data_IF_661801116653
#
_entry.id   IF_661801116653
#
_cell.length_a   1.000
_cell.length_b   1.000
_cell.length_c   1.000
_cell.angle_alpha   90.00
_cell.angle_beta   90.00
_cell.angle_gamma   90.00
#
_symmetry.space_group_name_H-M   'P 1'
#
loop_
_entity.id
_entity.type
_entity.pdbx_description
1 polymer ?
#
# COMPACT_ATOMS: atom_id res chain seq x y z
N UNK A 1 -21.82 27.50 11.80
CA UNK A 1 -21.70 26.30 12.35
C UNK A 1 -21.31 24.83 10.88
N UNK A 2 -20.22 24.16 11.04
CA UNK A 2 -20.29 23.52 9.92
C UNK A 2 -21.08 22.31 10.23
N UNK A 3 -22.27 21.97 9.53
CA UNK A 3 -22.67 20.55 9.33
C UNK A 3 -21.85 18.95 9.19
N UNK A 4 -21.91 18.40 9.99
CA UNK A 4 -21.23 17.03 10.03
C UNK A 4 -21.96 15.78 9.41
N UNK A 5 -21.43 15.32 8.46
CA UNK A 5 -22.43 14.49 7.07
C UNK A 5 -21.86 13.61 7.43
N UNK A 6 -22.26 12.64 7.44
CA UNK A 6 -21.66 10.53 7.01
C UNK A 6 -23.00 9.92 6.23
N UNK A 7 -22.78 9.39 5.39
CA UNK A 7 -23.07 8.66 4.29
C UNK A 7 -22.39 7.12 4.30
N UNK A 8 -23.14 6.21 5.04
CA UNK A 8 -22.79 4.54 4.66
C UNK A 8 -23.65 3.70 3.82
N UNK A 9 -22.86 3.49 2.76
CA UNK A 9 -23.36 2.31 1.62
C UNK A 9 -23.36 0.96 1.64
N UNK A 10 -24.53 0.16 2.41
CA UNK A 10 -24.30 -1.34 2.44
C UNK A 10 -24.84 -1.74 0.73
N UNK A 11 -23.79 -2.95 0.59
CA UNK A 11 -24.52 -3.42 -0.80
C UNK A 11 -24.54 -5.34 -0.53
N UNK A 12 -25.66 -5.73 -1.13
CA UNK A 12 -25.92 -6.67 -1.18
C UNK A 12 -24.72 -7.89 -2.08
N UNK A 13 -24.07 -8.66 -1.58
CA UNK A 13 -22.85 -9.30 -2.49
C UNK A 13 -23.52 -10.28 -2.41
N UNK A 14 -23.08 -10.99 -3.73
CA UNK A 14 -22.80 -12.64 -4.47
C UNK A 14 -21.40 -12.90 -4.69
N UNK A 15 -21.24 -14.06 -4.31
CA UNK A 15 -19.49 -14.48 -3.78
C UNK A 15 -18.18 -13.01 -3.80
N UNK A 16 -19.00 -12.70 -2.88
CA UNK A 16 -18.14 -11.21 -2.52
C UNK A 16 -18.25 -10.16 -3.57
N UNK A 17 -18.88 -10.53 -4.96
CA UNK A 17 -19.49 -9.26 -5.96
C UNK A 17 -20.46 -8.24 -5.21
N UNK A 18 -20.34 -6.99 -5.31
CA UNK A 18 -21.15 -5.39 -4.82
C UNK A 18 -22.61 -6.18 -6.15
N UNK A 19 -24.05 -6.04 -5.50
CA UNK A 19 -24.91 -5.83 -6.51
C UNK A 19 -25.20 -4.71 -6.34
N UNK A 20 -26.18 -4.41 -7.51
CA UNK A 20 -27.06 -3.27 -7.68
C UNK A 20 -27.67 -2.69 -6.40
N UNK A 21 -28.46 -3.62 -5.31
CA UNK A 21 -29.18 -3.59 -4.27
C UNK A 21 -28.40 -2.68 -3.40
N UNK A 22 -28.47 -1.70 -2.43
CA UNK A 22 -27.84 -1.35 -1.27
C UNK A 22 -28.97 -0.52 -0.48
N UNK A 23 -28.59 -0.24 0.66
CA UNK A 23 -29.32 0.45 1.75
C UNK A 23 -28.15 1.04 2.26
N UNK A 24 -28.86 2.63 2.08
CA UNK A 24 -28.12 4.34 2.40
C UNK A 24 -28.43 4.22 4.21
N UNK A 25 -27.64 4.87 4.57
CA UNK A 25 -27.28 5.22 5.97
C UNK A 25 -26.91 6.91 6.34
N UNK A 26 -27.69 7.80 6.71
CA UNK A 26 -27.54 9.27 6.59
C UNK A 26 -26.75 9.76 7.84
N UNK A 27 -26.41 8.36 8.75
CA UNK A 27 -26.33 9.08 10.37
C UNK A 27 -25.19 7.80 10.46
N UNK A 28 -24.84 7.83 11.57
CA UNK A 28 -23.36 6.99 12.26
C UNK A 28 -23.44 7.38 14.02
N UNK A 29 -22.77 6.83 14.48
CA UNK A 29 -22.47 7.42 15.83
C UNK A 29 -21.30 8.10 16.00
N UNK A 30 -20.20 6.69 15.15
CA UNK A 30 -19.06 6.88 15.20
C UNK A 30 -18.18 6.25 14.37
N UNK A 31 -17.50 7.01 13.43
CA UNK A 31 -16.61 5.71 12.67
C UNK A 31 -14.85 6.26 12.78
N UNK A 32 -14.20 4.48 12.82
CA UNK A 32 -12.72 5.22 13.19
C UNK A 32 -12.02 4.21 12.08
N UNK A 33 -11.38 4.81 10.62
CA UNK A 33 -10.73 4.68 9.84
C UNK A 33 -8.68 4.34 9.81
N UNK A 34 -8.78 3.71 9.44
CA UNK A 34 -6.99 3.32 9.35
C UNK A 34 -6.62 2.48 8.33
N UNK A 35 -5.97 3.52 7.61
CA UNK A 35 -4.96 3.67 6.31
C UNK A 35 -3.74 3.58 6.22
N UNK A 36 -2.89 2.81 5.48
CA UNK A 36 -1.25 2.80 5.80
C UNK A 36 -0.82 1.93 4.30
N UNK A 37 0.25 2.73 3.79
CA UNK A 37 0.64 1.96 2.47
C UNK A 37 1.53 1.06 2.88
N UNK A 38 2.04 0.93 3.89
CA UNK A 38 2.67 -0.22 4.85
C UNK A 38 2.38 -1.43 4.79
N UNK A 39 0.86 -1.18 5.27
CA UNK A 39 -0.24 -2.41 6.06
C UNK A 39 -0.78 -3.05 4.97
N UNK A 40 -0.65 -4.55 4.49
CA UNK A 40 -1.65 -5.19 3.93
C UNK A 40 -3.39 -4.65 3.55
N UNK A 41 -3.81 -3.72 4.32
CA UNK A 41 -5.21 -4.24 4.89
C UNK A 41 -5.56 -3.08 5.54
N UNK A 42 -6.20 -1.75 4.82
CA UNK A 42 -6.73 -0.95 5.67
C UNK A 42 -8.32 -1.54 6.29
N UNK A 43 -8.28 -0.98 7.82
CA UNK A 43 -9.54 -0.92 8.63
C UNK A 43 -10.17 0.23 8.51
N UNK A 44 -11.80 -0.72 9.06
CA UNK A 44 -12.45 1.14 9.49
C UNK A 44 -13.66 0.04 10.84
N UNK A 45 -13.78 0.89 12.07
CA UNK A 45 -14.89 0.20 12.57
C UNK A 45 -16.00 1.55 12.55
N UNK A 46 -17.36 0.92 12.71
CA UNK A 46 -19.03 1.46 12.64
C UNK A 46 -19.43 1.40 14.24
N UNK A 47 -19.99 2.46 14.37
CA UNK A 47 -20.56 2.13 15.69
C UNK A 47 -21.82 3.02 14.99
N UNK A 48 -22.98 1.86 15.43
CA UNK A 48 -24.45 2.17 15.17
C UNK A 48 -25.13 2.32 15.86
N UNK A 49 -26.82 2.80 16.29
CA UNK A 49 -27.89 2.31 16.97
C UNK A 49 -28.69 1.37 16.45
N UNK A 50 -29.21 0.25 17.77
CA UNK A 50 -29.54 -0.82 17.19
C UNK A 50 -30.78 -1.07 16.26
N UNK A 51 -31.76 -0.18 16.48
CA UNK A 51 -32.34 0.40 15.53
C UNK A 51 -32.51 1.19 14.46
N UNK A 52 -32.91 1.27 13.35
CA UNK A 52 -32.80 1.90 12.19
C UNK A 52 -33.84 1.65 11.95
N UNK A 53 -34.22 3.18 11.04
CA UNK A 53 -35.42 3.84 9.63
C UNK A 53 -35.69 3.35 8.43
N UNK A 54 -36.75 2.71 8.07
CA UNK A 54 -36.82 2.30 7.16
C UNK A 54 -36.34 2.70 5.22
N UNK A 55 -37.12 4.53 5.69
CA UNK A 55 -37.36 5.39 4.59
C UNK A 55 -36.67 6.59 5.34
N UNK A 56 -35.72 6.62 4.57
CA UNK A 56 -34.61 8.21 4.55
C UNK A 56 -35.12 9.39 3.28
N UNK A 57 -35.88 9.04 2.70
CA UNK A 57 -36.65 10.31 1.71
C UNK A 57 -37.39 11.34 2.59
N UNK A 58 -37.81 11.53 3.65
CA UNK A 58 -38.25 12.16 4.45
C UNK A 58 -38.28 12.35 6.39
N UNK A 59 -37.20 11.80 6.41
CA UNK A 59 -36.43 12.10 7.61
C UNK A 59 -35.99 13.38 8.21
N UNK A 60 -37.04 13.64 8.83
CA UNK A 60 -36.71 15.30 10.08
C UNK A 60 -36.28 14.84 11.69
N UNK A 61 -35.46 15.23 11.97
CA UNK A 61 -34.45 15.18 13.12
C UNK A 61 -35.24 15.59 13.93
N UNK A 62 -36.16 16.50 13.91
CA UNK A 62 -37.17 16.77 15.40
C UNK A 62 -38.42 15.39 15.05
N UNK A 63 -38.66 15.15 14.63
CA UNK A 63 -39.56 14.10 14.56
C UNK A 63 -39.59 12.63 15.34
N UNK A 64 -38.04 12.65 16.34
CA UNK A 64 -37.98 11.63 17.28
C UNK A 64 -38.69 11.59 18.58
N UNK A 65 -39.41 12.67 18.62
CA UNK A 65 -40.27 12.91 19.97
C UNK A 65 -41.36 12.38 19.93
N UNK A 66 -42.10 12.66 18.54
CA UNK A 66 -43.32 11.92 18.75
C UNK A 66 -43.91 10.88 17.34
N UNK A 67 -43.64 9.34 17.31
CA UNK A 67 -43.55 8.71 16.26
C UNK A 67 -44.24 7.66 17.31
N UNK A 68 -45.81 7.16 17.47
CA UNK A 68 -46.65 6.19 17.54
C UNK A 68 -46.32 5.36 16.41
N UNK A 69 -46.01 3.94 16.60
CA UNK A 69 -46.14 2.34 16.32
C UNK A 69 -46.44 1.95 14.63
N UNK A 70 -46.03 3.57 13.63
CA UNK A 70 -46.18 3.29 11.96
C UNK A 70 -44.69 2.97 11.29
N UNK A 71 -43.26 2.91 12.13
CA UNK A 71 -42.16 2.47 11.62
C UNK A 71 -41.75 1.30 12.36
N UNK A 72 -42.07 -0.12 11.64
CA UNK A 72 -41.62 -1.30 12.26
C UNK A 72 -39.62 -0.67 12.10
N UNK A 73 -39.35 -0.96 13.28
CA UNK A 73 -37.53 -0.41 13.21
C UNK A 73 -37.19 -1.38 13.31
N UNK A 74 -36.45 -1.61 12.03
CA UNK A 74 -35.44 -2.90 11.73
C UNK A 74 -34.47 -2.70 12.40
N UNK A 75 -34.05 -4.27 12.75
CA UNK A 75 -32.39 -4.13 13.41
C UNK A 75 -31.54 -3.88 12.22
N UNK A 76 -30.49 -3.24 13.02
CA UNK A 76 -29.35 -2.94 12.04
C UNK A 76 -28.75 -4.03 11.36
N UNK A 77 -28.66 -5.12 12.32
CA UNK A 77 -28.50 -6.58 11.91
C UNK A 77 -29.02 -7.38 10.77
N UNK A 78 -29.92 -6.25 10.36
CA UNK A 78 -30.78 -6.90 9.08
C UNK A 78 -30.31 -6.47 7.99
N UNK A 79 -29.65 -5.34 7.73
CA UNK A 79 -28.85 -4.95 6.69
C UNK A 79 -27.48 -5.12 6.94
N UNK A 80 -26.54 -4.91 7.66
CA UNK A 80 -25.16 -5.10 7.90
C UNK A 80 -25.07 -6.51 8.34
N UNK A 81 -24.73 -7.11 7.14
CA UNK A 81 -24.68 -8.55 7.60
C UNK A 81 -22.84 -9.08 7.21
N UNK A 82 -22.50 -9.63 7.73
CA UNK A 82 -21.01 -10.53 7.13
C UNK A 82 -21.04 -10.52 5.47
N UNK A 83 -19.37 -10.28 5.04
CA UNK A 83 -19.26 -10.39 3.68
C UNK A 83 -20.51 -9.01 2.45
N UNK A 84 -20.97 -8.21 3.51
CA UNK A 84 -21.71 -7.63 2.67
C UNK A 84 -20.13 -6.36 2.47
N UNK A 85 -20.72 -5.78 0.82
CA UNK A 85 -19.91 -4.34 0.34
C UNK A 85 -20.01 -3.37 1.16
N UNK A 86 -18.94 -2.78 1.77
CA UNK A 86 -19.55 -1.08 2.25
C UNK A 86 -18.71 0.18 1.86
N UNK A 87 -19.38 1.33 1.42
CA UNK A 87 -18.59 2.03 1.30
C UNK A 87 -19.07 3.22 2.28
N UNK A 88 -17.85 3.83 3.22
CA UNK A 88 -18.19 4.90 4.02
C UNK A 88 -18.03 6.64 3.46
N UNK A 89 -18.54 7.30 3.61
CA UNK A 89 -18.59 9.03 3.28
C UNK A 89 -18.42 9.62 4.15
N UNK A 90 -17.59 10.72 3.99
CA UNK A 90 -17.75 11.59 5.47
C UNK A 90 -17.16 13.11 4.93
N UNK A 91 -18.06 14.01 5.43
CA UNK A 91 -17.56 15.63 5.08
C UNK A 91 -18.19 16.50 5.78
N UNK A 92 -18.50 17.50 5.41
CA UNK A 92 -19.05 18.63 6.08
C UNK A 92 -20.38 19.11 5.16
N UNK A 93 -21.08 19.73 5.48
CA UNK A 93 -21.93 20.86 4.42
C UNK A 93 -22.74 20.11 3.41
N UNK A 94 -23.08 18.59 3.54
CA UNK A 94 -23.33 17.91 2.63
C UNK A 94 -22.47 17.79 1.34
N UNK A 95 -21.36 18.03 1.69
CA UNK A 95 -19.96 17.80 0.56
C UNK A 95 -19.12 16.39 1.20
N UNK A 96 -19.36 15.19 0.32
CA UNK A 96 -19.22 14.05 0.74
C UNK A 96 -17.23 13.20 0.09
N UNK A 97 -16.78 13.11 1.02
CA UNK A 97 -15.69 12.05 0.36
C UNK A 97 -15.66 11.00 0.50
N UNK A 98 -15.48 9.79 -0.66
CA UNK A 98 -15.03 8.40 0.03
C UNK A 98 -14.00 8.22 0.81
N UNK A 99 -13.99 7.67 1.98
CA UNK A 99 -13.47 7.70 3.04
C UNK A 99 -13.04 6.31 2.94
N UNK A 100 -13.59 4.80 2.89
CA UNK A 100 -13.17 3.87 2.59
C UNK A 100 -14.31 2.88 2.20
N UNK A 101 -13.89 1.86 1.42
CA UNK A 101 -14.30 0.83 0.70
C UNK A 101 -14.15 -0.56 1.14
N UNK A 102 -14.85 -1.71 1.24
CA UNK A 102 -14.50 -2.91 1.32
C UNK A 102 -15.75 -4.10 2.39
N UNK A 103 -15.21 -4.75 3.14
CA UNK A 103 -16.32 -5.84 3.07
C UNK A 103 -16.38 -5.41 5.20
N UNK A 104 -17.51 -6.27 5.26
CA UNK A 104 -17.94 -6.31 6.97
C UNK A 104 -17.46 -7.45 7.40
N UNK A 105 -16.50 -7.35 8.11
CA UNK A 105 -15.61 -8.31 8.80
C UNK A 105 -16.05 -9.32 10.20
N UNK A 106 -17.04 -8.30 10.79
CA UNK A 106 -17.61 -8.38 11.96
C UNK A 106 -18.59 -7.69 11.74
N UNK A 107 -19.63 -8.30 13.14
CA UNK A 107 -20.54 -7.37 13.29
C UNK A 107 -21.32 -8.01 15.08
N UNK A 108 -20.97 -7.23 15.76
CA UNK A 108 -21.24 -7.28 17.53
C UNK A 108 -21.48 -6.46 17.93
N UNK A 109 -21.85 -6.72 19.38
CA UNK A 109 -22.27 -5.36 20.05
C UNK A 109 -24.03 -5.90 20.34
N UNK A 110 -24.51 -4.91 21.06
CA UNK A 110 -26.47 -5.23 20.84
C UNK A 110 -26.91 -3.50 20.76
N UNK A 111 -25.96 -2.72 21.83
CA UNK A 111 -26.64 -1.09 21.80
C UNK A 111 -25.45 -0.18 22.21
N UNK A 112 -24.54 0.70 21.64
CA UNK A 112 -24.33 0.58 20.10
C UNK A 112 -23.94 -0.35 19.55
N UNK A 113 -24.40 -1.27 17.70
CA UNK A 113 -23.74 -2.47 17.31
C UNK A 113 -22.40 -1.55 16.90
N UNK A 114 -21.22 -2.25 16.82
CA UNK A 114 -19.94 -2.37 16.12
C UNK A 114 -19.90 -2.84 14.79
N UNK A 115 -19.49 -2.57 13.97
CA UNK A 115 -19.54 -3.18 12.33
C UNK A 115 -17.50 -3.03 12.48
N UNK A 116 -17.32 -4.17 12.43
CA UNK A 116 -15.71 -4.27 11.64
C UNK A 116 -15.61 -4.55 10.56
N UNK A 117 -14.96 -3.86 9.48
CA UNK A 117 -14.86 -3.92 8.30
C UNK A 117 -12.78 -4.12 7.80
N UNK A 118 -12.78 -4.50 6.84
CA UNK A 118 -11.29 -4.51 5.94
C UNK A 118 -11.54 -4.19 4.58
N UNK A 119 -10.75 -3.43 4.20
CA UNK A 119 -11.20 -3.14 2.63
C UNK A 119 -10.78 -3.67 1.54
N UNK A 120 -11.03 -4.03 0.37
CA UNK A 120 -11.38 -4.84 -0.64
C UNK A 120 -9.95 -6.26 -0.61
N UNK A 121 -8.91 -5.61 0.37
CA UNK A 121 -7.99 -7.19 0.48
C UNK A 121 -8.79 -7.91 1.23
N UNK A 122 -9.58 -8.27 1.90
CA UNK A 122 -10.25 -9.24 2.63
C UNK A 122 -11.21 -9.94 1.13
N UNK A 123 -11.28 -9.95 0.35
CA UNK A 123 -11.73 -10.98 -1.04
C UNK A 123 -10.25 -11.57 -1.24
N UNK A 124 -9.33 -11.18 -1.37
CA UNK A 124 -8.21 -11.64 -1.80
C UNK A 124 -7.35 -12.23 -0.84
N UNK A 125 -8.00 -12.11 0.66
CA UNK A 125 -7.19 -13.14 1.27
C UNK A 125 -8.13 -14.46 1.59
N UNK A 126 -9.19 -14.81 0.95
CA UNK A 126 -10.09 -15.27 0.52
C UNK A 126 -9.65 -16.45 -1.02
N UNK A 127 -9.03 -16.32 -2.02
CA UNK A 127 -8.43 -16.58 -3.00
C UNK A 127 -7.08 -17.38 -2.73
N UNK A 128 -7.34 -18.73 -3.27
CA UNK A 128 -6.42 -19.29 -3.13
C UNK A 128 -5.16 -18.75 -4.26
N UNK A 129 -3.42 -18.31 -4.26
CA UNK A 129 -2.68 -17.72 -5.54
C UNK A 129 -2.66 -18.66 -6.31
N UNK A 130 -2.91 -20.20 -6.15
CA UNK A 130 -2.70 -21.39 -7.62
C UNK A 130 -4.05 -22.00 -7.41
N UNK A 131 -4.49 -23.04 -8.48
CA UNK A 131 -5.45 -23.35 -8.48
C UNK A 131 -5.21 -25.11 -8.32
N UNK A 132 -5.92 -25.66 -7.66
CA UNK A 132 -5.49 -27.36 -7.84
C UNK A 132 -5.39 -27.99 -8.60
N UNK A 133 -5.53 -27.73 -9.88
CA UNK A 133 -5.81 -28.25 -11.30
C UNK A 133 -4.16 -28.26 -12.20
N UNK A 134 -3.43 -27.41 -11.82
CA UNK A 134 -2.56 -26.98 -12.70
C UNK A 134 -1.59 -27.89 -12.38
N UNK A 135 -1.64 -29.31 -11.70
CA UNK A 135 -0.97 -30.18 -11.97
C UNK A 135 -1.47 -31.63 -13.48
N UNK A 136 -0.57 -31.27 -14.34
CA UNK A 136 -0.14 -32.25 -14.72
C UNK A 136 1.33 -32.81 -14.91
N UNK A 137 1.53 -33.45 -13.45
CA UNK A 137 2.86 -34.16 -13.33
C UNK A 137 2.84 -35.26 -14.44
N UNK A 138 3.43 -34.91 -15.27
CA UNK A 138 3.62 -36.07 -16.59
C UNK A 138 4.09 -37.63 -16.04
N UNK A 139 4.67 -38.28 -14.77
CA UNK A 139 5.55 -39.10 -14.53
C UNK A 139 4.16 -39.80 -13.24
N UNK A 140 3.83 -40.67 -14.10
CA UNK A 140 2.91 -41.60 -13.21
C UNK A 140 3.73 -42.70 -13.00
N UNK A 141 4.46 -42.83 -11.66
CA UNK A 141 5.50 -44.07 -11.37
C UNK A 141 4.17 -44.48 -10.30
N UNK A 142 3.50 -45.77 -11.08
CA UNK A 142 2.46 -46.73 -10.46
C UNK A 142 3.18 -46.97 -8.88
N UNK A 143 4.19 -46.84 -8.75
CA UNK A 143 4.38 -47.19 -7.45
C UNK A 143 5.44 -46.48 -6.24
N UNK A 144 5.72 -45.26 -6.96
CA UNK A 144 6.28 -44.03 -6.03
C UNK A 144 4.99 -43.05 -6.27
N UNK A 145 4.06 -43.03 -5.02
CA UNK A 145 3.31 -41.98 -4.64
C UNK A 145 4.25 -40.69 -3.72
N UNK A 146 4.84 -40.48 -4.84
CA UNK A 146 5.27 -38.97 -4.03
C UNK A 146 4.15 -38.07 -3.63
N UNK A 147 4.40 -38.30 -2.75
CA UNK A 147 2.81 -36.63 -2.13
C UNK A 147 3.29 -35.93 -2.61
N UNK A 148 2.16 -34.97 -3.87
CA UNK A 148 2.14 -34.62 -4.69
C UNK A 148 2.51 -32.67 -3.98
N UNK A 149 4.11 -32.13 -4.62
CA UNK A 149 4.48 -31.23 -3.54
C UNK A 149 3.64 -29.97 -3.37
N UNK A 150 3.51 -30.28 -1.89
CA UNK A 150 2.63 -29.03 -1.74
C UNK A 150 2.98 -27.52 -2.10
N UNK A 151 4.19 -27.64 -2.76
CA UNK A 151 4.20 -26.07 -3.12
C UNK A 151 4.70 -25.95 -4.82
N UNK A 152 4.08 -25.19 -5.77
CA UNK A 152 4.31 -25.19 -7.03
C UNK A 152 5.20 -24.02 -6.99
N UNK A 153 6.32 -24.34 -7.78
CA UNK A 153 7.41 -23.84 -8.47
C UNK A 153 6.29 -22.91 -9.64
N UNK A 154 6.93 -21.73 -9.20
CA UNK A 154 6.18 -19.93 -10.49
C UNK A 154 7.30 -20.23 -11.19
N UNK A 155 7.75 -20.48 -12.27
CA UNK A 155 8.99 -20.33 -13.20
C UNK A 155 8.71 -18.42 -13.37
N UNK A 156 9.76 -17.39 -13.64
CA UNK A 156 9.91 -16.42 -13.91
C UNK A 156 8.79 -15.52 -13.94
N UNK A 157 8.44 -15.45 -12.74
CA UNK A 157 7.15 -14.56 -12.05
C UNK A 157 7.38 -12.92 -12.20
N UNK A 158 6.14 -12.45 -12.50
CA UNK A 158 6.10 -11.60 -12.88
C UNK A 158 4.76 -11.31 -12.54
N UNK A 159 4.70 -10.13 -11.02
CA UNK A 159 3.45 -9.96 -10.64
C UNK A 159 2.55 -9.19 -11.15
N UNK A 160 3.07 -8.56 -12.16
CA UNK A 160 1.92 -7.86 -13.14
C UNK A 160 0.96 -8.96 -13.87
N UNK A 161 1.68 -9.83 -14.84
CA UNK A 161 0.87 -10.60 -15.84
C UNK A 161 0.13 -12.16 -14.60
N UNK A 162 1.13 -12.53 -13.44
CA UNK A 162 0.48 -13.41 -12.44
C UNK A 162 -1.09 -12.45 -11.93
N UNK A 163 -0.77 -11.71 -11.35
CA UNK A 163 -1.94 -11.44 -10.45
C UNK A 163 -3.04 -10.42 -11.46
N UNK A 164 -2.49 -10.11 -12.50
CA UNK A 164 -4.14 -9.74 -13.32
C UNK A 164 -4.53 -10.84 -13.86
N UNK A 165 -3.92 -12.13 -14.50
CA UNK A 165 -4.62 -13.61 -14.57
C UNK A 165 -5.37 -13.48 -13.64
N UNK A 166 -5.13 -13.39 -12.59
CA UNK A 166 -5.61 -14.34 -11.55
C UNK A 166 -6.90 -13.42 -10.58
N UNK A 167 -6.60 -12.31 -10.70
CA UNK A 167 -7.93 -10.98 -10.47
C UNK A 167 -8.71 -11.07 -11.48
N UNK A 168 -8.79 -10.82 -12.37
CA UNK A 168 -9.54 -10.72 -13.77
C UNK A 168 -10.43 -11.63 -13.35
N UNK A 169 -10.15 -12.94 -13.10
CA UNK A 169 -11.04 -13.95 -12.99
C UNK A 169 -12.60 -14.11 -12.01
N UNK A 170 -11.44 -12.50 -11.20
CA UNK A 170 -12.37 -12.58 -9.65
C UNK A 170 -14.15 -11.19 -10.55
N UNK A 171 -13.63 -10.99 -11.43
CA UNK A 171 -14.87 -10.01 -11.69
C UNK A 171 -14.72 -8.63 -10.61
N UNK A 172 -13.87 -8.46 -9.79
CA UNK A 172 -13.68 -7.63 -8.96
C UNK A 172 -13.72 -6.34 -9.74
N UNK A 173 -14.43 -5.02 -9.27
CA UNK A 173 -14.06 -4.13 -10.01
C UNK A 173 -13.33 -3.24 -9.64
N UNK A 174 -12.14 -3.63 -9.53
CA UNK A 174 -10.47 -3.26 -9.25
C UNK A 174 -9.58 -2.80 -10.15
N UNK A 175 -8.76 -2.08 -10.34
CA UNK A 175 -7.76 -1.72 -11.28
C UNK A 175 -6.79 -2.28 -10.85
N UNK A 176 -5.68 -2.91 -11.30
CA UNK A 176 -4.37 -3.33 -11.28
C UNK A 176 -3.21 -2.53 -11.81
N UNK A 177 -2.44 -1.73 -10.79
CA UNK A 177 -1.21 -1.58 -11.18
C UNK A 177 0.32 -2.06 -10.31
N UNK A 178 0.93 -2.90 -11.09
CA UNK A 178 1.40 -3.90 -10.48
C UNK A 178 2.86 -3.77 -11.35
N UNK A 179 4.00 -3.92 -10.43
CA UNK A 179 5.47 -4.08 -10.60
C UNK A 179 5.76 -5.24 -12.25
N UNK A 180 5.93 -4.80 -13.37
CA UNK A 180 6.41 -5.10 -14.34
C UNK A 180 7.42 -5.77 -14.80
N UNK A 181 8.10 -6.83 -13.86
CA UNK A 181 9.30 -7.05 -13.16
C UNK A 181 9.47 -8.74 -13.41
N UNK A 182 10.21 -9.43 -13.97
CA UNK A 182 10.37 -10.50 -13.52
C UNK A 182 11.56 -11.30 -12.25
N UNK A 183 10.84 -11.68 -11.23
CA UNK A 183 11.02 -11.60 -9.71
C UNK A 183 12.22 -13.23 -9.86
N UNK A 184 12.56 -13.62 -11.08
CA UNK A 184 12.43 -15.20 -10.69
C UNK A 184 11.56 -16.37 -10.54
N UNK A 185 12.16 -17.18 -10.09
CA UNK A 185 11.06 -18.15 -9.92
C UNK A 185 10.65 -18.10 -8.23
N UNK A 186 9.37 -18.36 -7.89
CA UNK A 186 8.81 -18.63 -6.45
C UNK A 186 8.10 -19.75 -6.41
N UNK A 187 8.19 -20.19 -4.64
CA UNK A 187 7.34 -21.40 -4.57
C UNK A 187 6.43 -20.44 -3.89
N UNK A 188 5.04 -21.47 -4.08
CA UNK A 188 3.74 -21.00 -3.51
C UNK A 188 3.45 -22.27 -3.16
N UNK A 189 2.84 -22.46 -1.96
CA UNK A 189 1.71 -23.76 -1.74
C UNK A 189 0.80 -23.69 -1.83
N UNK A 190 -0.01 -24.74 -2.32
CA UNK A 190 -1.22 -24.83 -2.62
C UNK A 190 -2.30 -24.18 -1.99
N UNK A 191 -2.00 -23.91 -0.36
CA UNK A 191 -3.25 -23.56 0.41
C UNK A 191 -2.73 -21.86 0.09
N UNK A 192 -1.55 -21.76 -0.07
CA UNK A 192 -1.61 -20.03 0.00
C UNK A 192 -2.45 -18.84 -0.68
N UNK A 193 -3.03 -18.25 0.19
CA UNK A 193 -4.14 -17.09 -0.69
C UNK A 193 -2.88 -16.12 -1.22
N UNK A 194 -3.80 -15.38 -2.23
CA UNK A 194 -2.97 -14.07 -2.67
C UNK A 194 -2.32 -13.42 -2.02
N UNK A 195 -3.31 -13.01 -0.81
CA UNK A 195 -2.86 -12.31 0.61
C UNK A 195 -1.71 -12.38 0.99
N UNK A 196 -1.13 -14.05 1.37
CA UNK A 196 -0.47 -14.40 1.56
C UNK A 196 0.97 -14.56 0.79
N UNK A 197 1.01 -14.35 -0.44
CA UNK A 197 1.90 -14.18 -1.96
C UNK A 197 2.36 -13.05 -1.30
N UNK A 198 1.36 -11.84 -0.91
CA UNK A 198 1.82 -10.76 -0.80
C UNK A 198 2.26 -10.04 0.10
N UNK A 199 2.43 -11.02 1.25
CA UNK A 199 3.09 -10.36 2.07
C UNK A 199 4.60 -11.43 2.35
N UNK A 200 4.33 -12.57 1.25
CA UNK A 200 6.04 -13.17 0.89
C UNK A 200 6.76 -11.83 0.18
N UNK A 201 6.17 -11.43 -0.64
CA UNK A 201 6.77 -10.60 -1.74
C UNK A 201 7.44 -9.19 -0.72
N UNK A 202 6.68 -8.81 0.19
CA UNK A 202 6.36 -7.87 1.08
C UNK A 202 8.18 -7.87 1.92
N UNK A 203 8.26 -9.52 2.19
CA UNK A 203 9.59 -9.62 2.83
C UNK A 203 10.79 -9.74 1.70
N UNK A 204 10.70 -9.74 0.35
CA UNK A 204 11.42 -8.77 -0.64
C UNK A 204 11.26 -7.65 -0.97
N UNK A 205 10.58 -6.93 -0.16
CA UNK A 205 10.50 -5.15 -0.29
C UNK A 205 9.46 -4.97 -1.74
N UNK A 206 8.36 -5.40 -1.60
CA UNK A 206 7.32 -5.52 -2.77
C UNK A 206 6.05 -5.41 -2.02
N UNK A 207 5.75 -3.71 -1.52
CA UNK A 207 4.53 -3.66 -1.06
C UNK A 207 3.45 -3.99 -2.15
N UNK A 208 2.20 -4.22 -1.36
CA UNK A 208 0.91 -4.23 -1.92
C UNK A 208 -0.13 -3.38 -0.82
N UNK A 209 -0.62 -2.62 -1.72
CA UNK A 209 -1.63 -1.92 -0.77
C UNK A 209 -2.70 -1.39 -1.67
N UNK A 210 -4.05 -0.93 -1.67
CA UNK A 210 -4.83 -0.56 -2.14
C UNK A 210 -5.19 1.21 -2.20
N UNK A 211 -5.12 1.89 -3.20
CA UNK A 211 -5.38 2.97 -3.31
C UNK A 211 -6.57 3.56 -3.89
N UNK A 212 -6.99 4.67 -3.54
CA UNK A 212 -8.25 5.06 -4.71
C UNK A 212 -8.20 6.34 -5.79
N UNK A 213 -8.15 6.13 -7.00
CA UNK A 213 -7.88 7.18 -7.73
C UNK A 213 -9.25 7.00 -8.96
N UNK A 214 -9.73 8.42 -8.98
CA UNK A 214 -11.46 8.98 -9.12
C UNK A 214 -12.16 7.60 -9.09
N UNK A 215 -12.56 7.64 -7.76
CA UNK A 215 -13.24 6.12 -6.75
C UNK A 215 -13.61 5.62 -7.30
N UNK A 216 -12.47 4.43 -7.77
CA UNK A 216 -12.00 3.41 -8.31
C UNK A 216 -10.96 2.77 -7.48
N UNK A 217 -10.87 2.13 -6.78
CA UNK A 217 -10.19 1.21 -5.67
C UNK A 217 -9.00 0.54 -7.08
N UNK A 218 -7.49 0.84 -6.92
CA UNK A 218 -5.97 0.41 -7.51
C UNK A 218 -5.71 -0.29 -6.58
N UNK A 219 -5.50 -1.88 -6.47
CA UNK A 219 -4.36 -2.51 -6.07
C UNK A 219 -2.78 -1.84 -7.25
N UNK A 220 -2.17 -1.45 -5.50
CA UNK A 220 -0.63 -1.15 -6.17
C UNK A 220 0.05 -1.97 -5.62
N UNK A 221 0.89 -2.82 -6.47
CA UNK A 221 2.17 -3.57 -6.27
C UNK A 221 3.33 -3.00 -6.22
N UNK A 222 4.49 -2.84 -6.19
CA UNK A 222 5.32 -1.84 -6.10
C UNK A 222 6.27 -2.28 -4.95
N UNK A 223 7.84 -1.85 -5.81
CA UNK A 223 9.00 -2.00 -4.76
C UNK A 223 9.26 -0.09 -4.36
N UNK A 224 8.46 0.77 -4.92
CA UNK A 224 9.11 1.87 -4.82
C UNK A 224 7.11 2.74 -4.16
N UNK A 225 6.76 2.20 -3.03
CA UNK A 225 5.85 2.90 -2.56
C UNK A 225 6.01 4.15 -2.01
N UNK A 226 6.83 4.69 -1.59
CA UNK A 226 7.59 6.17 -1.07
C UNK A 226 7.40 7.28 -2.61
N UNK A 227 6.97 7.16 -4.25
CA UNK A 227 7.54 7.46 -5.12
C UNK A 227 8.75 8.35 -5.16
N UNK A 228 10.11 7.87 -4.89
CA UNK A 228 11.15 8.09 -4.93
C UNK A 228 11.65 8.14 -6.20
N UNK A 229 12.28 9.29 -6.75
CA UNK A 229 12.46 9.61 -7.89
C UNK A 229 14.22 9.49 -7.99
N UNK A 230 14.57 8.83 -9.31
CA UNK A 230 16.34 8.63 -9.76
C UNK A 230 16.60 9.55 -9.24
N UNK A 231 16.30 11.28 -9.40
CA UNK A 231 17.09 12.34 -8.81
C UNK A 231 17.26 12.06 -7.30
N UNK A 232 15.96 12.17 -6.67
CA UNK A 232 16.48 11.84 -5.27
C UNK A 232 17.28 10.46 -4.73
N UNK A 233 16.80 9.63 -5.46
CA UNK A 233 17.94 8.40 -5.18
C UNK A 233 19.69 9.17 -5.24
N UNK A 234 19.87 9.56 -6.50
CA UNK A 234 21.12 9.55 -6.45
C UNK A 234 21.88 10.84 -5.79
N UNK A 235 20.99 11.76 -5.03
CA UNK A 235 21.10 12.89 -4.62
C UNK A 235 21.65 11.77 -2.93
N UNK A 236 20.57 11.16 -2.83
CA UNK A 236 20.86 10.52 -1.42
C UNK A 236 22.21 9.60 -1.29
N UNK A 237 22.82 8.76 -2.38
CA UNK A 237 23.88 8.26 -2.31
C UNK A 237 25.24 9.09 -2.64
N UNK A 238 24.90 10.29 -2.86
CA UNK A 238 26.07 11.18 -3.74
C UNK A 238 26.39 11.85 -1.95
N UNK A 239 25.62 12.06 -1.02
CA UNK A 239 25.44 12.96 0.11
C UNK A 239 26.08 11.86 0.91
N UNK A 240 25.67 10.58 1.16
CA UNK A 240 25.72 9.44 2.32
C UNK A 240 26.69 8.31 2.15
N UNK A 241 27.08 7.84 0.96
CA UNK A 241 27.65 6.85 0.50
C UNK A 241 29.28 7.19 -0.63
N UNK A 242 29.24 8.64 -0.91
CA UNK A 242 30.44 9.12 -2.02
C UNK A 242 30.95 10.49 -1.10
N UNK A 243 31.67 10.03 -0.05
CA UNK A 243 32.51 10.98 0.66
C UNK A 243 33.80 11.35 -0.06
N UNK A 244 34.36 10.28 -1.33
CA UNK A 244 35.62 11.16 -1.79
C UNK A 244 35.52 10.96 -3.13
N UNK A 245 36.35 11.72 -3.75
CA UNK A 245 36.46 11.36 -6.12
C UNK A 245 36.80 10.29 -6.13
N UNK A 246 37.96 9.85 -5.33
CA UNK A 246 38.50 8.88 -6.02
C UNK A 246 38.58 7.82 -5.69
N UNK A 247 38.25 7.36 -4.13
CA UNK A 247 37.59 6.03 -4.04
C UNK A 247 36.11 5.83 -4.01
N UNK A 248 35.40 6.66 -4.73
CA UNK A 248 34.17 6.25 -5.04
C UNK A 248 33.76 6.12 -6.87
N UNK A 249 34.73 6.02 -7.53
CA UNK A 249 34.72 6.68 -9.15
C UNK A 249 33.97 5.54 -9.52
N UNK A 250 33.99 4.45 -9.39
CA UNK A 250 33.43 2.87 -9.88
C UNK A 250 31.86 2.95 -9.12
N UNK A 251 32.04 3.28 -8.06
CA UNK A 251 30.39 3.13 -7.34
C UNK A 251 29.37 4.02 -7.94
N UNK A 252 30.17 5.49 -8.24
CA UNK A 252 29.66 6.26 -8.63
C UNK A 252 29.20 5.84 -10.34
N UNK A 253 30.04 5.36 -11.03
CA UNK A 253 29.75 4.91 -12.62
C UNK A 253 28.41 3.91 -12.84
N UNK A 254 28.68 2.87 -11.74
CA UNK A 254 27.69 1.77 -11.16
C UNK A 254 26.37 2.15 -10.89
N UNK A 255 26.44 2.92 -9.98
CA UNK A 255 25.00 4.16 -9.57
C UNK A 255 24.74 4.72 -10.53
N UNK A 256 25.24 5.87 -11.41
CA UNK A 256 24.64 6.31 -12.74
C UNK A 256 24.22 5.58 -13.73
N UNK A 257 24.94 3.93 -13.86
CA UNK A 257 24.43 3.21 -15.27
C UNK A 257 22.98 2.55 -14.36
N UNK A 258 22.64 2.64 -13.01
CA UNK A 258 21.52 2.04 -12.77
C UNK A 258 20.06 2.80 -12.42
N UNK A 259 20.74 4.65 -12.89
CA UNK A 259 19.93 5.12 -12.18
C UNK A 259 19.12 5.69 -13.57
N UNK A 260 19.80 4.94 -15.12
CA UNK A 260 19.97 5.69 -15.77
C UNK A 260 18.79 4.54 -16.95
N UNK A 261 18.84 3.25 -15.81
CA UNK A 261 18.22 2.22 -15.76
C UNK A 261 16.44 2.24 -15.29
N UNK A 262 16.52 2.88 -14.14
CA UNK A 262 15.58 3.38 -13.34
C UNK A 262 14.91 4.34 -13.48
N UNK A 263 15.24 5.45 -14.15
CA UNK A 263 14.76 6.85 -14.42
C UNK A 263 13.25 6.41 -15.33
N UNK A 264 13.33 5.84 -16.33
CA UNK A 264 12.49 5.54 -17.61
C UNK A 264 11.53 4.67 -16.47
N UNK A 265 11.69 4.00 -15.85
CA UNK A 265 11.11 2.66 -15.09
C UNK A 265 9.92 3.49 -14.35
N UNK A 266 10.61 4.48 -13.27
CA UNK A 266 10.03 5.48 -12.19
C UNK A 266 9.02 6.23 -12.99
N UNK A 267 9.60 6.92 -14.17
CA UNK A 267 8.70 7.73 -14.88
C UNK A 267 7.50 7.45 -15.64
N UNK A 268 7.56 6.37 -15.75
CA UNK A 268 6.21 5.06 -16.16
C UNK A 268 5.04 4.71 -15.13
N UNK A 269 5.89 4.25 -14.71
CA UNK A 269 5.10 3.97 -12.96
C UNK A 269 4.47 5.01 -12.36
N UNK A 270 5.53 6.33 -12.61
CA UNK A 270 4.62 7.46 -11.82
C UNK A 270 3.56 8.12 -12.93
N UNK A 271 4.03 8.30 -14.34
CA UNK A 271 2.76 8.31 -15.03
C UNK A 271 1.34 7.19 -15.04
N UNK A 272 1.58 6.33 -14.67
CA UNK A 272 0.35 5.14 -14.18
C UNK A 272 -0.64 5.57 -12.88
N UNK A 273 0.61 6.65 -11.96
CA UNK A 273 0.02 6.95 -11.16
C UNK A 273 -0.68 8.34 -11.37
N UNK A 274 -0.04 9.25 -12.08
CA UNK A 274 -0.46 10.72 -12.20
C UNK A 274 -1.51 10.46 -13.05
N UNK A 275 -2.44 9.88 -13.82
CA UNK A 275 -3.23 9.87 -14.79
C UNK A 275 -4.66 11.00 -14.33
N UNK A 276 -4.68 10.40 -12.68
CA UNK A 276 -5.73 10.92 -11.72
C UNK A 276 -5.66 12.11 -10.95
N UNK A 277 -6.95 13.33 -11.26
CA UNK A 277 -6.45 14.81 -10.60
C UNK A 277 -6.87 14.71 -8.98
N UNK A 278 -6.37 13.42 -8.40
CA UNK A 278 -6.27 13.51 -7.02
C UNK A 278 -5.26 12.46 -6.52
N UNK A 279 -4.07 12.44 -7.00
CA UNK A 279 -2.65 12.80 -5.75
C UNK A 279 -3.10 14.54 -5.34
N UNK A 280 -3.49 14.52 -4.69
CA UNK A 280 -4.25 15.67 -3.99
C UNK A 280 -2.42 16.33 -2.82
N UNK A 281 -2.17 17.14 -3.41
CA UNK A 281 -1.28 18.06 -2.25
C UNK A 281 -2.02 18.88 -1.85
N UNK A 282 -1.91 18.33 -0.33
CA UNK A 282 -3.16 19.13 0.65
C UNK A 282 -1.82 19.94 1.63
N UNK A 283 -2.28 20.89 2.17
CA UNK A 283 -1.48 22.37 2.91
C UNK A 283 -2.07 22.63 3.84
N UNK A 284 -1.32 22.28 4.84
CA UNK A 284 -1.56 22.25 6.04
C UNK A 284 -0.52 23.27 6.96
N UNK A 285 -0.86 24.81 7.70
CA UNK A 285 -0.26 25.30 8.64
C UNK A 285 -0.55 25.33 10.29
N UNK A 286 0.48 25.29 10.60
CA UNK A 286 0.21 25.19 11.96
C UNK A 286 -0.02 26.70 13.10
N UNK A 287 -0.73 26.07 14.00
CA UNK A 287 -1.83 27.01 14.01
C UNK A 287 -2.93 27.48 13.01
N UNK A 288 -3.51 26.91 12.46
CA UNK A 288 -4.65 26.76 11.59
C UNK A 288 -5.28 25.56 11.29
N UNK A 289 -4.49 24.63 10.55
CA UNK A 289 -5.47 23.36 9.77
C UNK A 289 -4.98 22.53 11.14
N UNK A 290 -3.98 22.66 11.55
CA UNK A 290 -3.13 21.81 12.78
C UNK A 290 -3.71 21.76 14.01
N UNK A 291 -4.32 21.10 14.94
CA UNK A 291 -5.02 20.89 15.70
C UNK A 291 -3.81 21.07 16.85
N UNK A 292 -2.84 19.43 16.76
CA UNK A 292 -1.94 19.39 17.93
C UNK A 292 -1.11 18.58 16.86
N UNK A 293 0.16 18.43 17.29
CA UNK A 293 1.27 17.85 16.37
C UNK A 293 2.04 16.90 17.74
N UNK A 294 3.18 15.78 17.11
CA UNK A 294 3.93 15.42 18.14
C UNK A 294 5.32 15.30 17.27
N UNK A 295 5.47 16.22 15.79
CA UNK A 295 6.61 15.87 14.77
C UNK A 295 8.07 16.30 15.37
N UNK A 296 8.90 15.44 15.43
CA UNK A 296 10.06 15.49 15.54
C UNK A 296 11.27 15.58 14.45
N UNK A 297 12.44 16.54 13.85
CA UNK A 297 13.47 16.71 12.85
C UNK A 297 13.96 15.26 13.10
N UNK A 298 14.09 14.85 11.87
CA UNK A 298 15.11 13.72 11.55
C UNK A 298 15.84 13.80 10.50
N UNK A 299 17.24 13.29 10.25
CA UNK A 299 17.87 13.42 9.85
C UNK A 299 19.00 12.14 9.51
N UNK A 300 19.26 12.41 7.55
CA UNK A 300 19.45 11.01 7.02
C UNK A 300 21.24 10.46 8.07
N UNK A 301 22.03 11.41 8.24
CA UNK A 301 23.54 11.07 9.42
C UNK A 301 23.24 10.12 10.57
N UNK A 302 21.61 10.29 11.56
CA UNK A 302 21.91 9.63 12.40
C UNK A 302 22.03 7.91 12.94
N UNK A 303 21.75 7.38 11.63
CA UNK A 303 21.86 5.71 11.88
C UNK A 303 22.98 5.20 11.05
N UNK A 304 24.16 4.78 11.08
CA UNK A 304 25.33 4.23 10.34
C UNK A 304 24.59 2.87 10.09
N UNK A 305 24.52 2.05 8.71
CA UNK A 305 23.35 0.91 8.33
C UNK A 305 24.36 0.45 7.19
N UNK A 306 24.00 -0.62 6.89
CA UNK A 306 24.42 -1.33 5.17
C UNK A 306 22.98 -2.56 5.37
N UNK A 307 22.81 -2.76 3.38
CA UNK A 307 21.80 -3.35 3.01
C UNK A 307 22.45 -4.23 1.88
N UNK A 308 22.22 -5.36 1.81
CA UNK A 308 23.01 -6.14 1.26
C UNK A 308 21.66 -6.52 0.31
N UNK A 309 21.76 -6.88 -1.38
CA UNK A 309 21.51 -7.42 -2.13
C UNK A 309 22.19 -8.38 -2.66
N UNK A 310 21.52 -10.15 -3.40
CA UNK A 310 21.95 -10.72 -3.36
C UNK A 310 21.42 -11.52 -4.66
N UNK A 311 21.52 -11.53 -5.87
CA UNK A 311 21.19 -12.12 -6.93
C UNK A 311 21.84 -13.92 -7.52
N UNK A 312 21.10 -14.49 -7.42
CA UNK A 312 21.31 -15.94 -7.70
C UNK A 312 21.23 -16.70 -8.88
N UNK A 313 21.77 -17.50 -9.16
CA UNK A 313 21.73 -17.82 -10.76
C UNK A 313 21.47 -19.18 -11.18
N UNK A 314 20.98 -19.42 -11.55
CA UNK A 314 20.84 -21.52 -11.77
C UNK A 314 22.05 -22.27 -12.03
N UNK A 315 22.98 -21.44 -12.36
CA UNK A 315 24.27 -21.94 -12.85
C UNK A 315 25.64 -21.70 -12.08
N UNK A 316 25.48 -21.14 -11.38
CA UNK A 316 26.23 -20.49 -10.13
C UNK A 316 25.85 -20.35 -8.49
N UNK A 317 26.48 -21.09 -7.81
CA UNK A 317 26.21 -20.96 -6.54
C UNK A 317 26.54 -19.75 -5.69
N UNK A 318 27.49 -18.77 -6.87
CA UNK A 318 27.83 -17.29 -6.57
C UNK A 318 27.26 -16.50 -6.60
N UNK A 319 25.94 -15.98 -5.83
CA UNK A 319 25.79 -14.49 -6.19
C UNK A 319 26.37 -13.78 -7.11
N UNK A 320 25.94 -12.72 -7.43
CA UNK A 320 26.04 -11.36 -7.67
C UNK A 320 25.38 -10.63 -6.47
N UNK A 321 26.53 -9.91 -6.04
CA UNK A 321 26.26 -9.24 -4.63
C UNK A 321 26.37 -7.60 -4.76
N UNK A 322 25.63 -6.97 -4.35
CA UNK A 322 25.72 -5.48 -3.61
C UNK A 322 25.68 -5.09 -2.77
N UNK A 323 26.65 -4.70 -1.78
CA UNK A 323 26.25 -3.63 -0.42
C UNK A 323 26.30 -2.30 -0.33
N UNK A 324 25.20 -1.77 -0.06
CA UNK A 324 24.84 -0.70 -0.33
C UNK A 324 24.94 0.06 1.55
N UNK A 325 25.96 1.31 2.01
CA UNK A 325 25.96 1.89 3.41
C UNK A 325 27.22 2.45 3.87
N UNK A 326 27.35 2.37 4.90
CA UNK A 326 27.84 2.93 5.75
C UNK A 326 29.16 1.57 5.91
N UNK A 327 30.50 2.06 5.68
CA UNK A 327 31.18 0.83 6.11
C UNK A 327 31.46 0.01 7.28
N UNK A 328 31.37 1.14 8.71
CA UNK A 328 31.18 0.28 9.78
C UNK A 328 29.79 0.19 10.56
N UNK A 329 28.73 0.40 9.78
CA UNK A 329 27.18 0.28 10.01
C UNK A 329 26.92 -1.35 9.87
N UNK A 330 25.92 -1.77 10.92
CA UNK A 330 25.45 -3.22 11.06
C UNK A 330 24.84 -3.07 9.75
N UNK A 331 24.96 -4.44 9.21
CA UNK A 331 24.22 -4.72 8.46
C UNK A 331 22.79 -5.31 9.01
N UNK A 332 21.79 -4.13 7.97
CA UNK A 332 20.50 -4.49 8.88
C UNK A 332 19.41 -5.60 7.91
N UNK A 333 19.50 -6.27 6.95
CA UNK A 333 18.95 -6.84 5.98
C UNK A 333 19.52 -7.06 4.83
N UNK A 334 19.68 -8.61 4.22
CA UNK A 334 19.96 -9.51 3.29
C UNK A 334 18.84 -9.24 2.59
N UNK A 335 18.76 -8.76 0.92
CA UNK A 335 17.78 -9.26 0.21
C UNK A 335 18.06 -10.62 -0.97
N UNK A 336 17.46 -11.57 -0.80
CA UNK A 336 17.77 -12.75 -1.83
C UNK A 336 17.03 -12.55 -3.22
N UNK A 337 17.48 -12.40 -4.30
CA UNK A 337 16.69 -12.59 -5.75
C UNK A 337 17.37 -13.75 -6.06
N UNK A 338 16.23 -14.26 -6.70
CA UNK A 338 16.57 -15.51 -7.99
C UNK A 338 16.68 -15.43 -9.15
N UNK A 339 17.52 -15.84 -10.37
CA UNK A 339 17.25 -15.42 -11.49
C UNK A 339 17.19 -16.63 -11.91
N UNK A 340 16.41 -17.54 -12.51
CA UNK A 340 15.86 -19.23 -12.90
C UNK A 340 15.79 -19.04 -14.64
N UNK A 341 15.99 -17.93 -15.16
CA UNK A 341 15.20 -17.83 -16.51
C UNK A 341 17.22 -18.28 -17.25
N UNK A 342 16.53 -19.65 -18.26
CA UNK A 342 18.38 -19.99 -18.80
C UNK A 342 18.18 -19.16 -19.80
N UNK A 343 17.84 -18.38 -20.15
CA UNK A 343 17.94 -16.86 -21.70
C UNK A 343 18.58 -16.71 -20.51
N UNK A 344 18.99 -16.07 -19.42
CA UNK A 344 19.85 -14.60 -18.98
C UNK A 344 20.77 -15.48 -18.20
N UNK A 345 21.11 -16.87 -18.32
CA UNK A 345 22.48 -17.30 -18.23
C UNK A 345 23.70 -17.16 -18.40
N UNK A 346 24.67 -16.58 -17.54
CA UNK A 346 25.60 -15.60 -17.91
C UNK A 346 27.10 -16.45 -18.93
N UNK A 347 26.58 -16.29 -20.17
CA UNK A 347 27.39 -16.72 -21.24
C UNK A 347 28.86 -16.52 -21.36
N UNK A 348 29.69 -18.04 -21.04
CA UNK A 348 31.07 -17.94 -21.02
C UNK A 348 31.78 -16.94 -21.66
N UNK A 349 31.57 -16.55 -22.40
CA UNK A 349 32.38 -15.72 -23.60
C UNK A 349 32.83 -14.37 -22.57
N UNK A 350 33.91 -13.79 -22.16
CA UNK A 350 34.27 -12.44 -21.44
C UNK A 350 34.07 -11.36 -21.67
N UNK A 351 33.60 -10.66 -22.73
CA UNK A 351 33.43 -9.43 -23.30
C UNK A 351 31.58 -9.32 -23.00
N UNK A 352 30.83 -10.47 -22.96
CA UNK A 352 29.44 -10.20 -22.95
C UNK A 352 29.14 -10.35 -21.31
N UNK A 353 30.09 -11.44 -20.76
CA UNK A 353 30.07 -11.41 -19.29
C UNK A 353 29.86 -10.10 -18.16
N UNK A 354 31.48 -9.83 -18.93
CA UNK A 354 31.18 -8.35 -17.72
C UNK A 354 30.27 -7.11 -18.30
N UNK A 355 29.71 -7.42 -19.28
CA UNK A 355 28.71 -6.40 -20.01
C UNK A 355 27.25 -6.67 -18.55
N UNK A 356 26.88 -7.92 -18.55
CA UNK A 356 26.23 -8.42 -18.11
C UNK A 356 25.77 -8.75 -16.71
N UNK A 357 27.04 -8.84 -15.98
CA UNK A 357 27.30 -8.60 -14.64
C UNK A 357 27.02 -7.10 -14.35
N UNK A 358 27.76 -6.07 -15.30
CA UNK A 358 27.76 -4.86 -14.82
C UNK A 358 25.78 -4.54 -14.86
N UNK A 359 25.39 -4.99 -15.48
CA UNK A 359 23.87 -4.28 -16.06
C UNK A 359 23.36 -4.74 -14.50
N UNK A 360 23.55 -6.52 -13.78
CA UNK A 360 22.62 -6.72 -12.86
C UNK A 360 23.24 -6.09 -11.92
N UNK A 361 23.95 -5.53 -11.50
CA UNK A 361 24.91 -4.92 -10.39
C UNK A 361 24.10 -3.37 -10.23
N UNK A 362 24.14 -3.12 -11.56
CA UNK A 362 23.73 -1.68 -11.49
C UNK A 362 22.10 -1.82 -10.72
N UNK A 363 21.53 -2.83 -11.65
CA UNK A 363 20.23 -3.28 -11.04
C UNK A 363 19.40 -3.54 -9.58
N UNK A 364 20.83 -4.13 -9.14
CA UNK A 364 21.05 -4.57 -7.53
C UNK A 364 21.29 -3.15 -7.04
N UNK A 365 22.25 -2.24 -7.05
CA UNK A 365 22.33 -1.71 -6.31
C UNK A 365 21.04 -0.15 -6.52
N UNK A 366 20.10 -0.20 -7.15
CA UNK A 366 18.68 0.62 -7.65
C UNK A 366 18.00 -0.16 -6.31
N UNK A 367 17.92 -1.39 -6.40
CA UNK A 367 16.93 -2.25 -5.23
C UNK A 367 17.28 -1.22 -3.93
N UNK A 368 19.00 -1.98 -3.89
CA UNK A 368 19.72 -1.65 -2.43
C UNK A 368 19.72 -0.09 -2.02
N UNK A 369 19.60 0.63 -2.97
CA UNK A 369 19.30 2.40 -2.68
C UNK A 369 18.11 2.49 -2.01
N UNK A 370 16.87 2.40 -2.98
CA UNK A 370 15.68 2.34 -2.22
C UNK A 370 15.33 2.00 -0.67
N UNK A 371 16.53 0.76 -0.41
CA UNK A 371 16.06 -0.10 1.16
C UNK A 371 17.09 1.14 1.63
N UNK A 372 18.44 1.81 1.42
CA UNK A 372 19.04 2.46 2.35
C UNK A 372 18.62 3.80 2.50
N UNK A 373 17.90 4.17 1.59
CA UNK A 373 16.88 5.46 1.62
C UNK A 373 15.92 5.52 3.28
N UNK A 374 14.96 4.05 2.67
CA UNK A 374 14.22 3.37 4.25
C UNK A 374 14.84 3.68 5.45
N UNK A 375 16.05 3.52 5.41
CA UNK A 375 16.89 3.03 7.01
C UNK A 375 17.47 4.82 7.26
N UNK A 376 17.67 5.86 6.00
CA UNK A 376 18.32 7.01 6.69
C UNK A 376 16.65 8.11 6.83
N UNK A 377 15.93 7.96 7.16
CA UNK A 377 14.99 9.40 7.42
C UNK A 377 15.71 10.57 7.31
N UNK A 378 14.98 11.66 6.84
CA UNK A 378 14.95 12.98 6.43
C UNK A 378 13.59 13.78 6.36
N UNK A 379 13.74 14.70 7.36
CA UNK A 379 13.05 16.05 7.55
C UNK A 379 12.28 15.77 8.84
N UNK A 380 10.86 15.06 9.14
CA UNK A 380 10.44 14.67 10.15
C UNK A 380 9.62 13.65 10.22
N UNK A 381 9.43 13.05 11.60
CA UNK A 381 8.75 11.77 12.20
C UNK A 381 7.84 12.32 13.17
N UNK A 382 6.66 11.45 13.41
CA UNK A 382 5.50 11.58 14.18
C UNK A 382 4.16 12.19 13.25
N UNK A 383 3.21 12.41 13.90
CA UNK A 383 2.06 12.61 13.50
C UNK A 383 1.51 14.00 13.81
N UNK A 384 0.36 14.46 13.02
CA UNK A 384 -0.48 16.12 13.77
C UNK A 384 -1.71 15.61 13.27
N UNK A 385 -2.95 16.21 13.84
CA UNK A 385 -4.02 15.94 14.02
C UNK A 385 -4.62 17.17 13.34
N UNK A 386 -5.41 16.83 12.76
CA UNK A 386 -6.43 17.98 11.90
C UNK A 386 -7.75 17.77 11.83
N UNK A 387 -8.72 19.07 11.35
CA UNK A 387 -9.85 18.59 10.75
C UNK A 387 -10.12 17.68 10.00
N UNK A 388 -11.23 17.25 9.45
CA UNK A 388 -11.40 16.26 8.44
C UNK A 388 -10.72 16.63 6.84
N UNK A 389 -11.20 18.22 6.82
CA UNK A 389 -10.73 18.80 5.51
C UNK A 389 -9.29 19.92 6.09
N UNK A 390 -8.11 19.81 4.77
CA UNK A 390 -7.99 19.12 3.50
C UNK A 390 -8.11 17.41 3.57
N UNK A 391 -8.72 16.83 2.80
CA UNK A 391 -8.99 15.61 2.83
C UNK A 391 -7.70 14.31 2.28
N UNK A 392 -6.75 13.94 3.28
CA UNK A 392 -5.44 13.11 2.87
C UNK A 392 -5.78 11.79 3.09
N UNK A 393 -4.78 10.71 1.88
CA UNK A 393 -4.74 9.55 1.88
C UNK A 393 -3.53 9.24 2.11
N UNK A 394 -3.21 7.92 2.39
CA UNK A 394 -1.54 7.83 2.41
C UNK A 394 -1.59 7.78 0.96
N UNK A 395 0.00 7.91 0.74
CA UNK A 395 0.66 8.33 -0.40
C UNK A 395 0.50 9.58 -0.98
N UNK A 396 -0.06 10.20 -0.46
CA UNK A 396 -0.63 11.97 -0.87
C UNK A 396 0.49 12.54 -0.36
N UNK A 397 0.67 13.75 -1.08
CA UNK A 397 1.71 14.84 -1.09
C UNK A 397 0.66 16.06 0.51
N UNK A 398 1.48 16.53 1.81
CA UNK A 398 1.25 17.12 2.33
C UNK A 398 2.43 18.54 2.67
N UNK A 399 2.07 19.51 2.25
CA UNK A 399 2.68 20.79 2.15
C UNK A 399 2.74 21.52 3.62
N UNK A 400 3.67 21.37 4.89
CA UNK A 400 3.69 22.01 6.25
C UNK A 400 4.60 23.45 6.03
N UNK A 401 3.55 24.16 6.60
CA UNK A 401 4.33 26.03 7.09
C UNK A 401 4.18 25.82 8.28
N UNK A 402 5.15 26.41 8.92
CA UNK A 402 4.81 26.79 10.16
C UNK A 402 6.14 28.01 10.28
N UNK A 403 5.17 29.45 10.97
CA UNK A 403 5.67 30.46 10.75
C UNK A 403 7.19 30.84 12.02
N UNK A 404 6.89 29.89 12.78
CA UNK A 404 7.89 29.77 14.03
C UNK A 404 9.14 29.19 14.02
N UNK A 405 8.33 27.31 13.59
CA UNK A 405 9.68 26.68 13.56
C UNK A 405 9.79 26.03 12.45
N UNK A 406 10.72 26.80 11.49
CA UNK A 406 10.63 26.69 9.76
C UNK A 406 11.34 25.29 9.88
N UNK A 407 12.05 24.69 10.38
CA UNK A 407 12.38 23.52 10.22
C UNK A 407 11.74 22.05 9.63
N UNK A 408 10.16 22.44 10.66
CA UNK A 408 8.86 21.80 10.30
C UNK A 408 8.40 22.11 8.88
N UNK A 409 8.87 22.92 7.72
CA UNK A 409 8.34 23.32 6.75
C UNK A 409 8.98 22.38 5.89
N UNK A 410 8.03 22.14 5.14
CA UNK A 410 8.16 21.01 3.70
C UNK A 410 7.20 20.34 2.89
N UNK A 411 7.51 19.33 2.51
CA UNK A 411 6.68 19.26 1.36
C UNK A 411 7.36 17.35 1.96
N UNK A 412 6.22 16.64 2.24
CA UNK A 412 6.27 15.63 2.75
C UNK A 412 4.98 14.26 2.51
N UNK A 413 5.47 12.86 2.46
CA UNK A 413 4.47 11.87 1.65
C UNK A 413 4.09 11.47 3.01
N UNK A 414 2.64 11.07 2.86
CA UNK A 414 1.82 10.31 3.53
C UNK A 414 1.90 8.75 4.06
N UNK A 415 2.50 9.01 4.96
CA UNK A 415 2.12 7.27 6.17
C UNK A 415 1.29 6.95 6.00
N UNK A 416 0.57 6.78 6.85
CA UNK A 416 -0.86 6.78 7.43
C UNK A 416 -1.79 7.85 7.73
N UNK A 417 -3.07 7.43 7.82
CA UNK A 417 -3.82 8.13 8.27
C UNK A 417 -5.07 7.68 9.20
N UNK A 418 -5.57 7.89 9.86
CA UNK A 418 -6.08 7.09 10.88
C UNK A 418 -7.82 8.69 10.81
N UNK A 419 -9.02 8.47 10.78
CA UNK A 419 -9.52 9.48 10.64
C UNK A 419 -10.41 8.97 11.67
N UNK A 420 -11.29 10.06 12.45
CA UNK A 420 -12.40 9.55 13.80
C UNK A 420 -13.23 10.89 13.26
N UNK A 421 -14.78 9.99 13.05
CA UNK A 421 -15.72 10.93 13.08
C UNK A 421 -16.91 10.71 14.15
N UNK A 422 -17.47 11.72 15.08
CA UNK A 422 -18.61 10.90 15.44
C UNK A 422 -18.72 12.16 16.72
N UNK A 423 -19.43 12.37 17.88
CA UNK A 423 -19.54 13.19 18.79
C UNK A 423 -18.03 14.57 18.80
N UNK A 424 -16.83 13.93 18.95
CA UNK A 424 -16.04 14.45 18.86
C UNK A 424 -15.62 15.40 17.39
N UNK A 425 -16.84 15.68 16.58
CA UNK A 425 -16.34 15.83 15.30
C UNK A 425 -15.85 14.99 14.42
N UNK A 426 -14.84 15.51 12.98
CA UNK A 426 -14.09 14.82 12.12
C UNK A 426 -13.19 14.98 12.49
N UNK A 427 -12.00 14.04 12.15
CA UNK A 427 -10.37 14.44 12.71
C UNK A 427 -9.83 13.68 11.94
N UNK A 428 -8.59 14.28 11.53
CA UNK A 428 -7.50 13.32 10.61
C UNK A 428 -6.41 13.36 11.61
N UNK A 429 -5.80 11.89 11.59
CA UNK A 429 -4.19 11.72 12.22
C UNK A 429 -3.50 11.32 11.65
N UNK A 430 -2.30 12.73 10.99
CA UNK A 430 -1.43 11.68 9.77
C UNK A 430 -0.40 11.83 10.15
N UNK A 431 0.24 10.60 9.95
CA UNK A 431 1.35 9.84 10.10
C UNK A 431 2.40 10.45 8.55
N UNK A 432 3.32 11.03 9.27
CA UNK A 432 4.33 11.54 7.95
C UNK A 432 5.33 10.85 7.61
N UNK A 433 5.48 10.59 6.63
CA UNK A 433 6.66 9.49 6.37
C UNK A 433 7.51 10.70 5.49
N UNK A 434 8.37 10.07 4.69
CA UNK A 434 9.55 10.47 3.99
C UNK A 434 9.85 12.72 3.14
N UNK A 435 10.24 13.06 4.02
CA UNK A 435 10.32 14.48 2.71
C UNK A 435 10.77 14.35 1.20
N UNK A 436 9.55 15.12 0.84
CA UNK A 436 9.75 15.14 -0.76
C UNK A 436 10.84 16.45 -1.15
N UNK A 437 12.12 16.10 -1.79
CA UNK A 437 12.84 17.00 -2.47
C UNK A 437 11.93 18.03 -3.38
N UNK A 438 11.76 19.32 -3.44
CA UNK A 438 10.89 19.66 -4.02
C UNK A 438 12.20 20.56 -5.01
N UNK A 439 12.16 20.08 -6.08
CA UNK A 439 13.14 20.60 -7.20
C UNK A 439 13.11 22.27 -7.61
#
# INVERSE_FOLDING_TARGET
MFKLNAKIKVYETYKLIPTPKFYEFNYVKNVEIVSAYNTLTDTAKIEMPKRVFKDSKNFNQSALADVTDFMKKDSIHDYLKLESFIEIYLGYNDEYRAAFRGYITGVSGDNPVIITCEDIMYALKKVKAVDDKETKSSNKDQWNMISPNPAINIQNFNPKTFFEKKINKLKLPIKINALDEDLGNIMINRNQSLAQVFEMLKEKGIHTYFKMEKFKPVLTITNNPQQHTAKEIGGFIDRNFIAHPIAGLLTKKLVNKGLDILGPKLNNINKAFNTDAFLGKARFRFRYNIINDNLTVVREITNNSRIRVEKYFNDSNTPIAVELGDSNGPLLKTYVIHNDDNKNNISETKTPFKEKVAKITAELFQYAALRAMETKPSGLEGTFTTFGEPFVRPTDKVILENAKEKEKNGTFLVKAVKRTFGSNGYRQTIEIGRRVEVN
#
